data_IF_993755272372
#
_entry.id   IF_993755272372
#
_cell.length_a   1.000
_cell.length_b   1.000
_cell.length_c   1.000
_cell.angle_alpha   90.00
_cell.angle_beta   90.00
_cell.angle_gamma   90.00
#
_symmetry.space_group_name_H-M   'P 1'
#
loop_
_entity.id
_entity.type
_entity.pdbx_description
1 polymer ?
#
# COMPACT_ATOMS: atom_id res chain seq x y z
N UNK A 1 36.29 27.79 35.36
CA UNK A 1 35.99 26.44 33.84
C UNK A 1 34.44 26.63 33.99
N UNK A 2 34.07 27.00 32.65
CA UNK A 2 32.74 27.44 31.71
C UNK A 2 32.63 25.84 31.18
N UNK A 3 31.74 25.02 31.62
CA UNK A 3 31.19 24.02 31.13
C UNK A 3 29.94 24.19 30.28
N UNK A 4 30.10 23.99 28.80
CA UNK A 4 29.02 24.22 27.92
C UNK A 4 28.23 22.81 28.00
N UNK A 5 27.33 22.42 28.48
CA UNK A 5 26.55 21.36 27.77
C UNK A 5 25.47 22.18 26.75
N UNK A 6 26.14 21.62 26.04
CA UNK A 6 25.04 21.20 24.46
C UNK A 6 23.88 20.38 24.60
N UNK A 7 22.70 20.85 24.86
CA UNK A 7 21.68 19.70 24.89
C UNK A 7 21.44 19.71 22.85
N UNK A 8 21.66 18.26 22.94
CA UNK A 8 20.77 18.31 21.55
C UNK A 8 19.92 18.48 20.76
N UNK A 9 19.95 19.40 19.67
CA UNK A 9 18.15 19.88 19.84
C UNK A 9 16.85 18.83 19.33
N UNK A 10 15.92 18.65 20.20
CA UNK A 10 15.54 17.85 20.39
C UNK A 10 13.66 18.56 19.27
N UNK A 11 12.79 18.18 18.81
CA UNK A 11 11.88 17.99 18.34
C UNK A 11 10.80 16.94 19.11
N UNK A 12 9.69 17.48 19.33
CA UNK A 12 7.98 16.98 19.91
C UNK A 12 7.25 17.67 19.55
N UNK A 13 6.41 16.99 18.33
CA UNK A 13 5.39 17.28 17.99
C UNK A 13 4.61 16.24 16.76
N UNK A 14 3.71 16.77 15.86
CA UNK A 14 2.73 15.96 14.77
C UNK A 14 3.47 17.26 13.62
N UNK A 15 3.46 16.20 12.89
CA UNK A 15 3.83 16.49 11.12
C UNK A 15 2.91 16.07 10.45
N UNK A 16 1.76 16.70 10.10
CA UNK A 16 0.86 16.39 8.72
C UNK A 16 1.64 17.02 7.49
N UNK A 17 1.83 16.06 6.72
CA UNK A 17 1.99 16.24 5.23
C UNK A 17 0.79 15.67 4.36
N UNK A 18 0.34 16.43 2.99
CA UNK A 18 -0.88 16.61 2.48
C UNK A 18 0.19 16.64 0.75
N UNK A 19 -0.85 15.63 0.08
CA UNK A 19 -0.63 16.15 -1.06
C UNK A 19 -2.35 16.02 -1.65
N UNK A 20 -2.63 16.93 -2.78
CA UNK A 20 -3.71 17.39 -3.23
C UNK A 20 -3.55 16.72 -4.52
N UNK A 21 -5.29 16.34 -5.34
CA UNK A 21 -5.24 15.73 -6.67
C UNK A 21 -4.19 16.48 -7.73
N UNK A 22 -3.72 16.06 -8.48
CA UNK A 22 -2.91 16.23 -9.71
C UNK A 22 -2.54 15.62 -10.49
N UNK A 23 -2.37 16.08 -11.87
CA UNK A 23 -1.74 15.44 -13.05
C UNK A 23 -0.30 15.47 -12.75
N UNK A 24 0.25 14.26 -12.97
CA UNK A 24 1.52 14.06 -12.81
C UNK A 24 1.97 12.92 -14.58
N UNK A 25 2.66 13.60 -15.75
CA UNK A 25 2.71 12.29 -16.41
C UNK A 25 1.56 11.80 -17.37
N UNK A 26 0.41 12.06 -17.01
CA UNK A 26 -0.90 11.84 -18.00
C UNK A 26 -1.78 10.74 -16.94
N UNK A 27 -1.21 10.52 -15.89
CA UNK A 27 -2.15 9.58 -14.48
C UNK A 27 -2.59 10.68 -13.77
N UNK A 28 -3.62 10.23 -12.87
CA UNK A 28 -4.56 11.24 -11.76
C UNK A 28 -4.11 10.88 -10.61
N UNK A 29 -3.23 11.57 -9.70
CA UNK A 29 -2.69 11.20 -8.91
C UNK A 29 -4.00 11.52 -7.65
N UNK A 30 -4.47 10.79 -7.33
CA UNK A 30 -5.34 10.98 -5.62
C UNK A 30 -4.78 11.84 -5.07
N UNK A 31 -5.82 12.21 -4.11
CA UNK A 31 -5.17 13.06 -2.57
C UNK A 31 -4.55 11.89 -1.91
N UNK A 32 -4.05 12.58 -0.87
CA UNK A 32 -3.15 11.96 0.21
C UNK A 32 -3.04 12.11 1.68
N UNK A 33 -2.69 11.81 2.45
CA UNK A 33 -2.35 12.66 4.01
C UNK A 33 -1.90 11.88 4.46
N UNK A 34 -1.11 12.38 5.40
CA UNK A 34 0.17 11.07 6.14
C UNK A 34 0.35 12.41 7.63
N UNK A 35 -0.27 11.68 9.20
CA UNK A 35 0.31 12.58 9.92
C UNK A 35 1.07 11.86 10.87
N UNK A 36 1.93 12.11 11.57
CA UNK A 36 2.37 11.02 12.54
C UNK A 36 2.68 12.53 13.98
N UNK A 37 2.98 11.73 15.08
CA UNK A 37 3.76 12.13 15.98
C UNK A 37 5.10 11.75 15.64
N UNK A 38 5.74 13.18 15.99
CA UNK A 38 7.79 13.05 15.34
C UNK A 38 8.00 12.90 16.86
N UNK A 39 9.06 12.46 17.49
CA UNK A 39 10.11 12.54 18.90
C UNK A 39 11.38 12.69 17.45
N UNK A 40 12.16 13.49 17.39
CA UNK A 40 13.46 13.62 17.38
C UNK A 40 14.24 14.22 17.94
N UNK A 41 15.65 13.86 17.25
CA UNK A 41 17.21 14.56 18.08
C UNK A 41 18.06 14.76 16.14
N UNK A 42 18.92 15.11 16.21
CA UNK A 42 19.56 15.52 15.30
C UNK A 42 20.22 14.02 14.54
N UNK A 43 19.89 12.58 14.87
CA UNK A 43 20.63 11.77 14.36
C UNK A 43 19.49 10.83 14.02
N UNK A 44 18.21 10.80 14.11
CA UNK A 44 16.91 9.98 14.21
C UNK A 44 16.06 10.51 14.77
N UNK A 45 14.56 10.19 13.95
CA UNK A 45 13.40 10.94 14.46
C UNK A 45 12.26 9.70 14.69
N UNK A 46 11.51 9.48 15.74
CA UNK A 46 10.53 8.38 16.22
C UNK A 46 9.36 9.01 15.38
N UNK A 47 9.06 8.23 14.70
CA UNK A 47 7.35 8.23 14.19
C UNK A 47 6.38 7.48 14.79
N UNK A 48 5.23 8.37 16.02
CA UNK A 48 4.85 7.24 16.51
C UNK A 48 2.86 7.77 15.81
N UNK A 49 2.11 7.19 16.68
CA UNK A 49 1.17 7.08 15.65
C UNK A 49 0.80 7.73 14.17
N UNK A 50 1.67 7.22 13.33
CA UNK A 50 1.24 7.18 11.67
C UNK A 50 -0.16 7.56 11.23
N UNK A 51 -0.76 8.21 10.78
CA UNK A 51 -2.16 7.81 9.91
C UNK A 51 -1.95 8.15 8.78
N UNK A 52 -2.23 7.12 7.43
CA UNK A 52 -1.85 7.13 6.22
C UNK A 52 -3.76 7.10 5.80
N UNK A 53 -3.89 8.48 4.77
CA UNK A 53 -5.14 8.59 4.21
C UNK A 53 -4.41 8.42 2.83
N UNK A 54 -5.39 7.59 1.72
CA UNK A 54 -4.87 7.60 0.28
C UNK A 54 -6.37 7.49 -0.60
N UNK A 55 -5.97 8.40 -1.35
CA UNK A 55 -7.28 8.68 -2.18
C UNK A 55 -8.62 9.54 -1.63
N UNK A 56 -10.02 9.37 -2.49
CA UNK A 56 -10.58 10.43 -2.25
C UNK A 56 -11.65 9.91 -0.79
N UNK A 57 -11.79 11.36 -0.02
CA UNK A 57 -12.10 10.79 1.33
C UNK A 57 -13.01 10.06 1.86
N UNK A 58 -14.04 9.90 0.64
CA UNK A 58 -15.31 8.82 1.28
C UNK A 58 -15.27 7.71 0.48
N UNK A 59 -13.69 7.47 -0.01
CA UNK A 59 -12.94 5.93 -0.68
C UNK A 59 -11.96 5.95 0.26
N UNK A 60 -11.24 6.66 0.61
CA UNK A 60 -9.65 6.69 1.22
C UNK A 60 -9.40 5.57 1.47
N UNK A 61 -8.31 4.69 1.55
CA UNK A 61 -7.71 3.71 2.09
C UNK A 61 -7.08 4.14 3.29
N UNK A 62 -7.79 3.69 4.31
CA UNK A 62 -6.84 4.27 5.82
C UNK A 62 -5.68 3.09 6.58
N UNK A 63 -4.01 3.41 7.07
CA UNK A 63 -3.45 2.77 7.45
C UNK A 63 -3.05 3.53 8.90
N UNK A 64 -2.81 2.82 9.78
CA UNK A 64 -2.50 3.18 11.10
C UNK A 64 -1.04 2.52 11.40
N UNK A 65 -0.06 3.08 11.73
CA UNK A 65 0.77 2.92 12.84
C UNK A 65 2.33 3.17 12.90
N UNK A 66 3.19 2.61 13.08
CA UNK A 66 4.50 3.54 13.90
C UNK A 66 5.64 3.67 12.52
N UNK A 67 6.93 3.67 12.57
CA UNK A 67 8.28 4.32 12.20
C UNK A 67 9.63 4.78 12.99
N UNK A 68 10.51 4.96 12.09
CA UNK A 68 11.33 5.41 12.46
C UNK A 68 11.77 5.90 11.21
N UNK A 69 12.93 7.28 11.67
CA UNK A 69 13.47 7.55 9.99
C UNK A 69 15.15 8.25 10.96
N UNK A 70 15.93 7.70 10.19
CA UNK A 70 17.46 7.78 10.76
C UNK A 70 17.59 9.08 9.58
N UNK A 71 18.60 9.86 10.20
CA UNK A 71 19.22 11.07 9.48
C UNK A 71 20.88 10.93 8.88
N UNK A 72 21.78 11.70 8.43
CA UNK A 72 22.73 11.31 7.88
C UNK A 72 23.31 11.15 6.73
N UNK A 73 24.18 10.51 6.41
CA UNK A 73 25.17 10.26 5.00
C UNK A 73 24.23 9.20 4.50
N UNK A 74 23.48 8.15 5.65
CA UNK A 74 22.44 7.57 5.09
C UNK A 74 21.54 7.18 5.90
N UNK A 75 20.25 8.01 5.02
CA UNK A 75 19.23 8.54 6.01
C UNK A 75 18.12 6.78 4.95
N UNK A 76 17.55 6.53 6.14
CA UNK A 76 16.37 5.56 6.00
C UNK A 76 15.19 5.90 7.16
N UNK A 77 14.14 5.73 6.15
CA UNK A 77 13.06 5.78 6.74
C UNK A 77 12.39 4.45 6.72
N UNK A 78 11.67 3.76 7.73
CA UNK A 78 11.18 2.40 8.32
C UNK A 78 9.59 2.81 8.73
N UNK A 79 9.10 1.97 8.23
CA UNK A 79 7.45 2.05 8.60
C UNK A 79 6.94 1.01 8.75
N UNK A 80 5.95 0.74 9.51
CA UNK A 80 4.75 -0.77 9.98
C UNK A 80 3.48 0.24 9.46
N UNK A 81 2.55 -0.06 9.16
CA UNK A 81 1.35 0.39 9.02
C UNK A 81 0.55 -0.91 9.21
N UNK A 82 -0.99 -0.78 9.55
CA UNK A 82 -1.73 -1.97 9.47
C UNK A 82 -2.73 -1.41 9.44
N UNK A 83 -4.10 -2.11 8.63
CA UNK A 83 -5.54 -1.67 8.62
C UNK A 83 -5.83 -3.18 9.12
N UNK A 84 -7.66 -2.70 9.16
CA UNK A 84 -8.48 -4.15 9.50
C UNK A 84 -8.76 -4.37 8.52
N UNK A 85 -9.76 -3.40 7.71
CA UNK A 85 -10.31 -3.92 6.33
C UNK A 85 -9.99 -2.57 5.80
N UNK A 86 -9.70 -3.39 4.06
CA UNK A 86 -9.94 -2.32 3.59
C UNK A 86 -10.62 -2.81 2.33
N UNK A 87 -10.97 -1.62 1.64
CA UNK A 87 -12.28 -2.05 0.89
C UNK A 87 -11.37 -1.64 -0.72
N UNK A 88 -10.61 -2.49 -1.67
CA UNK A 88 -10.14 -2.81 -2.78
C UNK A 88 -10.80 -2.25 -3.97
N UNK A 89 -11.79 -3.29 -4.36
CA UNK A 89 -12.76 -2.62 -4.50
C UNK A 89 -13.59 -1.61 -5.04
N UNK A 90 -13.92 -0.65 -4.49
CA UNK A 90 -13.93 0.73 -3.71
C UNK A 90 -13.72 2.00 -4.52
N UNK A 91 -11.96 1.23 -3.90
CA UNK A 91 -10.50 2.00 -4.60
C UNK A 91 -10.50 2.18 -5.72
N UNK A 92 -10.29 0.96 -6.76
CA UNK A 92 -10.32 0.40 -7.79
C UNK A 92 -11.33 1.10 -8.47
N UNK A 93 -12.74 1.51 -8.23
CA UNK A 93 -13.93 2.08 -9.28
C UNK A 93 -13.42 3.20 -9.26
N UNK A 94 -13.25 3.53 -10.85
CA UNK A 94 -12.36 4.44 -11.42
C UNK A 94 -14.48 5.56 -11.37
N UNK A 95 -13.46 7.11 -10.95
CA UNK A 95 -14.29 7.88 -10.87
C UNK A 95 -14.98 7.82 -12.39
N UNK A 96 -16.72 7.56 -12.85
CA UNK A 96 -17.66 7.83 -13.62
C UNK A 96 -17.85 6.85 -14.42
N UNK A 97 -17.83 5.61 -13.70
CA UNK A 97 -18.72 4.55 -13.91
C UNK A 97 -19.76 4.61 -13.31
N UNK A 98 -21.05 5.47 -13.80
CA UNK A 98 -22.33 5.88 -13.27
C UNK A 98 -23.33 4.42 -13.52
N UNK A 99 -22.62 3.46 -13.80
CA UNK A 99 -23.90 2.20 -14.70
C UNK A 99 -23.71 1.49 -13.36
N UNK A 100 -25.09 0.88 -12.65
CA UNK A 100 -25.48 1.02 -11.62
C UNK A 100 -24.90 -1.00 -11.85
N UNK A 101 -23.95 -1.17 -12.25
CA UNK A 101 -23.48 -2.72 -12.18
C UNK A 101 -22.42 -2.78 -10.82
N UNK A 102 -22.44 -4.07 -10.35
CA UNK A 102 -21.66 -4.28 -9.12
C UNK A 102 -20.45 -3.72 -9.46
N UNK A 103 -20.10 -2.77 -8.38
CA UNK A 103 -18.59 -2.46 -8.76
C UNK A 103 -17.30 -3.38 -8.54
N UNK A 104 -17.55 -4.32 -8.83
CA UNK A 104 -16.46 -5.62 -8.23
C UNK A 104 -15.56 -5.54 -9.42
N UNK A 105 -14.10 -5.08 -8.97
CA UNK A 105 -12.88 -5.52 -9.73
C UNK A 105 -12.97 -6.90 -10.07
N UNK A 106 -12.91 -7.12 -11.89
CA UNK A 106 -12.82 -8.37 -11.75
C UNK A 106 -10.66 -8.83 -11.37
N UNK A 107 -10.66 -9.52 -10.92
CA UNK A 107 -9.56 -10.53 -9.90
C UNK A 107 -8.50 -10.22 -10.98
N UNK A 108 -8.62 -10.40 -12.22
CA UNK A 108 -7.29 -10.42 -13.35
C UNK A 108 -7.20 -8.89 -13.55
N UNK A 109 -7.93 -7.87 -13.32
CA UNK A 109 -7.56 -6.71 -13.38
C UNK A 109 -6.51 -6.21 -11.83
N UNK A 110 -6.32 -7.35 -11.13
CA UNK A 110 -5.69 -6.97 -9.38
C UNK A 110 -4.57 -6.47 -9.89
N UNK A 111 -3.43 -6.82 -10.52
CA UNK A 111 -1.91 -6.49 -11.47
C UNK A 111 -2.27 -5.69 -11.90
N UNK A 112 -2.92 -4.96 -12.53
CA UNK A 112 -2.94 -3.61 -13.28
C UNK A 112 -3.10 -2.69 -12.43
N UNK A 113 -3.92 -2.59 -11.19
CA UNK A 113 -4.94 -2.14 -10.40
C UNK A 113 -3.64 -1.57 -9.38
N UNK A 114 -3.01 -3.03 -8.81
CA UNK A 114 -1.46 -2.71 -7.92
C UNK A 114 -0.80 -2.05 -8.66
N UNK A 115 -0.07 -2.01 -10.08
CA UNK A 115 0.74 -1.42 -11.16
C UNK A 115 0.43 0.08 -10.58
N UNK A 116 -1.18 0.55 -10.75
CA UNK A 116 -1.85 1.83 -10.92
C UNK A 116 -1.33 2.21 -9.10
N UNK A 117 -1.76 1.73 -8.17
CA UNK A 117 -1.35 2.05 -6.84
C UNK A 117 0.32 2.37 -6.78
N UNK A 118 1.11 1.48 -6.92
CA UNK A 118 2.31 2.10 -7.21
C UNK A 118 3.33 2.87 -7.94
N UNK A 119 2.58 3.19 -8.88
CA UNK A 119 2.62 3.93 -9.95
C UNK A 119 2.40 5.17 -9.21
N UNK A 120 1.27 5.14 -8.37
CA UNK A 120 0.52 6.44 -7.91
C UNK A 120 0.93 6.95 -6.52
N UNK A 121 1.76 6.36 -6.31
CA UNK A 121 2.78 6.35 -4.47
C UNK A 121 3.59 7.53 -4.87
N UNK A 122 3.29 8.13 -3.72
CA UNK A 122 4.43 9.28 -3.63
C UNK A 122 5.55 9.38 -3.52
N UNK A 123 6.94 9.87 -4.03
CA UNK A 123 8.10 9.31 -4.34
C UNK A 123 8.82 9.68 -2.72
N UNK A 124 9.04 9.06 -2.39
CA UNK A 124 10.11 9.14 -1.21
C UNK A 124 11.40 9.85 -1.63
N UNK A 125 11.27 11.31 -0.84
CA UNK A 125 12.94 11.40 -0.85
C UNK A 125 13.74 10.96 -0.21
N UNK A 126 13.75 10.04 0.13
CA UNK A 126 14.73 9.31 0.83
C UNK A 126 14.47 7.56 0.47
N UNK A 127 15.79 6.77 1.04
CA UNK A 127 15.19 5.21 0.92
C UNK A 127 14.08 4.77 2.03
N UNK A 128 13.38 4.31 1.33
CA UNK A 128 12.06 3.91 2.75
C UNK A 128 12.33 2.03 2.65
N UNK A 129 11.59 1.68 3.91
CA UNK A 129 11.15 0.48 3.92
C UNK A 129 9.62 0.16 4.14
N UNK A 130 8.73 -0.20 4.03
CA UNK A 130 7.50 -0.01 4.56
C UNK A 130 6.79 -1.41 4.57
N UNK A 131 6.46 -1.94 6.00
CA UNK A 131 5.77 -2.70 5.91
C UNK A 131 4.23 -2.74 6.13
N UNK A 132 3.58 -3.14 5.45
CA UNK A 132 2.11 -3.14 4.99
C UNK A 132 1.32 -4.45 5.56
N UNK A 133 0.60 -4.49 6.22
CA UNK A 133 -0.76 -5.32 6.87
C UNK A 133 -2.26 -5.28 6.41
N UNK A 134 -2.70 -5.94 6.83
CA UNK A 134 -4.42 -5.95 6.13
C UNK A 134 -5.25 -7.23 7.17
N UNK A 135 -5.54 -7.34 8.06
CA UNK A 135 -6.53 -8.62 8.47
C UNK A 135 -7.60 -8.92 6.74
N UNK A 136 -7.76 -7.88 6.21
CA UNK A 136 -8.88 -8.14 5.14
C UNK A 136 -8.75 -7.07 4.17
N UNK A 137 -8.94 -7.74 2.91
CA UNK A 137 -9.27 -6.86 1.49
C UNK A 137 -10.18 -7.06 1.15
N UNK A 138 -11.16 -6.10 0.40
CA UNK A 138 -12.10 -6.90 -0.47
C UNK A 138 -11.72 -6.39 -2.01
N UNK A 139 -11.89 -7.58 -2.87
CA UNK A 139 -11.59 -7.09 -3.96
C UNK A 139 -12.08 -8.46 -4.77
N UNK A 140 -12.78 -8.16 -5.95
CA UNK A 140 -13.81 -9.07 -6.84
C UNK A 140 -15.38 -9.45 -5.83
N UNK A 141 -15.54 -8.42 -4.89
CA UNK A 141 -16.59 -8.89 -4.30
C UNK A 141 -16.24 -9.86 -3.09
N UNK A 142 -15.01 -10.56 -3.03
CA UNK A 142 -14.77 -11.43 -1.84
C UNK A 142 -13.78 -10.98 -1.19
N UNK A 143 -13.60 -11.75 0.29
CA UNK A 143 -12.84 -11.09 1.17
C UNK A 143 -10.93 -11.48 0.53
N UNK A 144 -10.18 -10.95 0.11
CA UNK A 144 -9.02 -11.80 0.77
C UNK A 144 -8.21 -11.23 2.06
N UNK A 145 -7.26 -12.63 3.02
CA UNK A 145 -7.38 -12.29 3.88
C UNK A 145 -6.02 -12.31 4.05
N UNK A 146 -5.27 -11.94 5.73
CA UNK A 146 -3.66 -12.34 5.91
C UNK A 146 -2.70 -11.42 4.86
N UNK A 147 -3.26 -10.38 4.33
CA UNK A 147 -2.46 -9.77 3.54
C UNK A 147 -1.03 -8.54 4.37
N UNK A 148 -0.16 -9.62 3.60
CA UNK A 148 1.26 -8.66 4.26
C UNK A 148 2.05 -8.80 2.88
N UNK A 149 2.22 -7.21 3.09
CA UNK A 149 3.50 -6.77 2.16
C UNK A 149 4.66 -5.83 2.26
N UNK A 150 5.82 -6.23 1.96
CA UNK A 150 6.78 -5.31 2.32
C UNK A 150 7.31 -4.49 0.98
N UNK A 151 7.60 -3.16 1.04
CA UNK A 151 7.64 -1.83 -0.08
C UNK A 151 9.13 -1.37 0.49
N UNK A 152 9.80 -1.32 -0.34
CA UNK A 152 11.30 -0.83 -0.50
C UNK A 152 11.07 0.55 -1.61
N UNK A 153 12.01 1.47 -1.48
CA UNK A 153 12.02 2.55 -1.91
C UNK A 153 13.54 3.27 -2.18
N UNK A 154 14.09 3.22 -3.01
CA UNK A 154 15.45 3.74 -3.38
C UNK A 154 15.65 4.96 -3.27
N UNK A 155 14.74 5.85 -2.98
CA UNK A 155 14.06 7.61 -3.46
C UNK A 155 13.72 7.86 -4.90
N UNK A 156 13.77 6.87 -5.73
CA UNK A 156 13.11 7.07 -6.93
C UNK A 156 12.15 6.17 -7.49
N UNK A 157 11.68 4.92 -6.77
CA UNK A 157 10.85 4.11 -7.87
C UNK A 157 10.64 3.06 -5.96
N UNK A 158 9.41 2.73 -6.13
CA UNK A 158 9.04 1.70 -5.17
C UNK A 158 8.67 0.52 -5.87
N UNK A 159 9.60 -1.09 -4.91
CA UNK A 159 9.27 -1.90 -5.52
C UNK A 159 8.88 -3.13 -4.32
N UNK A 160 8.08 -3.80 -4.69
CA UNK A 160 7.59 -5.42 -3.58
C UNK A 160 8.62 -5.92 -3.54
N UNK A 161 9.03 -5.73 -2.81
CA UNK A 161 10.09 -7.35 -1.97
C UNK A 161 8.96 -8.26 -1.84
N UNK A 162 7.99 -8.31 -1.30
CA UNK A 162 7.17 -9.26 -0.81
C UNK A 162 5.31 -8.78 -0.91
N UNK A 163 4.68 -9.85 -1.34
CA UNK A 163 3.37 -9.27 -0.99
C UNK A 163 2.94 -11.25 -1.10
N UNK A 164 2.37 -11.45 0.16
CA UNK A 164 1.25 -12.21 0.41
C UNK A 164 0.18 -12.16 1.05
N UNK A 165 -0.82 -12.99 0.60
CA UNK A 165 -2.05 -13.13 0.73
C UNK A 165 -2.64 -14.08 0.89
N UNK A 166 -3.96 -14.62 1.56
CA UNK A 166 -4.60 -15.51 1.34
C UNK A 166 -6.37 -15.64 0.54
N UNK A 167 -6.31 -16.01 -0.70
CA UNK A 167 -7.52 -16.11 -1.34
C UNK A 167 -8.74 -16.79 -1.86
N UNK A 168 -9.69 -16.64 -2.25
CA UNK A 168 -10.77 -18.05 -2.06
C UNK A 168 -10.34 -19.60 -2.35
N UNK A 169 -10.83 -20.24 -2.47
CA UNK A 169 -10.24 -21.65 -2.15
C UNK A 169 -9.19 -22.01 -1.25
N UNK A 170 -8.87 -21.25 -0.07
CA UNK A 170 -8.07 -21.06 0.84
C UNK A 170 -6.58 -21.26 -0.06
N UNK A 171 -6.56 -20.50 -0.83
CA UNK A 171 -5.42 -20.45 -1.61
C UNK A 171 -4.58 -19.67 -1.22
N UNK A 172 -3.16 -20.06 -0.74
CA UNK A 172 -2.10 -19.08 -0.68
C UNK A 172 -1.32 -18.41 -1.77
N UNK A 173 -1.41 -17.08 -1.36
CA UNK A 173 -0.58 -16.70 -2.56
C UNK A 173 0.73 -15.85 -2.37
N UNK A 174 1.54 -16.13 -2.93
CA UNK A 174 3.29 -14.66 -2.70
C UNK A 174 3.97 -14.62 -3.72
N UNK A 175 4.14 -13.23 -3.80
CA UNK A 175 4.57 -12.65 -4.95
C UNK A 175 6.02 -12.16 -4.91
N UNK A 176 6.96 -12.00 -5.40
CA UNK A 176 8.51 -11.47 -4.43
C UNK A 176 8.96 -10.59 -5.70
N UNK A 177 9.97 -9.44 -6.10
CA UNK A 177 10.82 -9.13 -6.68
C UNK A 177 9.77 -8.16 -7.81
N UNK A 178 8.48 -7.59 -7.79
CA UNK A 178 8.04 -6.76 -7.99
C UNK A 178 8.25 -5.38 -8.27
N UNK A 179 8.87 -5.18 -9.32
CA UNK A 179 9.26 -3.38 -9.65
C UNK A 179 8.47 -2.54 -10.49
N UNK A 180 8.10 -1.47 -9.74
CA UNK A 180 7.42 -0.51 -10.96
C UNK A 180 8.40 0.35 -11.37
N UNK A 181 9.15 0.41 -12.25
CA UNK A 181 10.06 1.19 -13.16
C UNK A 181 9.38 2.04 -13.80
N UNK A 182 9.53 3.27 -13.71
CA UNK A 182 8.63 4.50 -14.52
C UNK A 182 9.74 4.52 -15.72
N UNK A 183 8.97 3.88 -16.92
CA UNK A 183 9.93 4.00 -18.13
C UNK A 183 10.59 3.17 -18.66
N UNK A 184 10.79 1.72 -18.11
CA UNK A 184 11.26 0.67 -19.01
C UNK A 184 10.11 -0.07 -19.38
N UNK A 185 10.09 -0.73 -20.64
CA UNK A 185 8.74 -1.12 -21.38
C UNK A 185 8.86 -2.66 -20.58
N UNK A 186 7.73 -2.48 -19.89
CA UNK A 186 6.71 -4.09 -19.51
C UNK A 186 7.35 -5.28 -18.73
N UNK A 187 8.64 -5.29 -18.58
CA UNK A 187 9.07 -6.57 -17.86
C UNK A 187 8.97 -6.27 -16.27
N UNK A 188 7.80 -6.95 -15.94
CA UNK A 188 7.82 -7.20 -14.87
C UNK A 188 8.37 -8.00 -14.21
N UNK A 189 9.11 -8.75 -13.50
CA UNK A 189 10.42 -9.85 -13.47
C UNK A 189 9.38 -10.06 -11.97
N UNK A 190 8.52 -11.06 -11.28
CA UNK A 190 8.04 -11.59 -10.61
C UNK A 190 8.23 -13.23 -10.26
N UNK A 191 8.85 -13.36 -8.82
CA UNK A 191 8.43 -15.18 -8.70
C UNK A 191 6.80 -15.00 -8.03
N UNK A 192 5.73 -15.95 -8.55
CA UNK A 192 4.82 -15.96 -8.23
C UNK A 192 4.47 -17.54 -7.89
N UNK A 193 3.98 -17.60 -6.30
CA UNK A 193 3.95 -19.07 -5.92
C UNK A 193 2.77 -18.84 -5.57
N UNK A 194 2.04 -20.04 -5.92
CA UNK A 194 0.35 -20.14 -5.73
C UNK A 194 0.13 -21.65 -5.22
N UNK A 195 -0.70 -22.03 -4.23
CA UNK A 195 -0.66 -22.97 -3.67
C UNK A 195 -2.14 -22.69 -2.98
N UNK A 196 -3.22 -24.06 -3.93
CA UNK A 196 -4.39 -23.94 -3.63
C UNK A 196 -4.91 -25.28 -3.17
N UNK A 197 -5.73 -25.03 -2.15
CA UNK A 197 -6.66 -26.18 -1.39
C UNK A 197 -7.78 -26.47 -2.67
N UNK A 198 -8.34 -25.51 -2.75
CA UNK A 198 -9.63 -25.79 -3.72
C UNK A 198 -9.68 -25.00 -5.10
N UNK A 199 -9.35 -25.61 -5.91
CA UNK A 199 -8.77 -24.84 -7.28
C UNK A 199 -9.72 -24.61 -8.33
N UNK A 200 -11.31 -25.07 -7.96
CA UNK A 200 -12.15 -24.55 -8.56
C UNK A 200 -12.91 -23.11 -7.76
N UNK A 201 -12.92 -22.99 -6.80
CA UNK A 201 -13.06 -21.70 -5.83
C UNK A 201 -12.27 -20.65 -6.54
N UNK A 202 -10.74 -20.87 -6.70
CA UNK A 202 -10.45 -19.90 -6.84
C UNK A 202 -10.11 -19.42 -8.30
N UNK A 203 -10.47 -20.94 -9.70
CA UNK A 203 -10.68 -19.98 -10.68
C UNK A 203 -12.08 -19.44 -10.90
N UNK A 204 -13.46 -20.13 -10.09
CA UNK A 204 -14.79 -19.12 -10.15
C UNK A 204 -14.05 -17.39 -9.84
N UNK A 205 -13.55 -17.04 -8.61
CA UNK A 205 -13.30 -15.70 -8.14
C UNK A 205 -12.38 -15.11 -9.13
N UNK A 206 -11.63 -15.70 -10.12
CA UNK A 206 -10.66 -15.49 -10.80
C UNK A 206 -11.44 -15.04 -12.04
N UNK A 207 -12.49 -15.59 -12.23
CA UNK A 207 -13.61 -15.39 -13.98
C UNK A 207 -14.53 -13.87 -13.54
N UNK A 208 -14.34 -13.69 -12.24
CA UNK A 208 -15.75 -12.80 -12.12
C UNK A 208 -17.18 -13.46 -11.46
N UNK A 209 -17.03 -14.45 -12.01
CA UNK A 209 -18.40 -15.51 -11.74
C UNK A 209 -18.69 -15.22 -10.08
N UNK A 210 -19.79 -14.67 -9.55
CA UNK A 210 -20.32 -15.28 -8.35
C UNK A 210 -20.95 -16.26 -8.59
N UNK A 211 -20.73 -17.18 -7.41
CA UNK A 211 -21.46 -18.87 -7.34
C UNK A 211 -23.08 -18.51 -6.76
N UNK A 212 -23.70 -18.45 -8.03
CA UNK A 212 -25.26 -18.46 -8.03
C UNK A 212 -25.72 -19.93 -7.64
N UNK A 213 -25.40 -20.42 -6.87
CA UNK A 213 -25.51 -21.77 -6.69
C UNK A 213 -25.53 -22.37 -4.94
N UNK A 214 -26.26 -21.30 -4.66
CA UNK A 214 -26.90 -21.79 -3.46
C UNK A 214 -28.16 -21.24 -3.14
N UNK A 215 -29.52 -21.28 -4.33
CA UNK A 215 -30.73 -21.46 -3.80
C UNK A 215 -31.35 -22.69 -4.12
N UNK A 216 -31.69 -23.54 -3.32
CA UNK A 216 -32.42 -24.18 -3.87
C UNK A 216 -33.26 -24.48 -1.81
#
# INVERSE_FOLDING_TARGET
ILTFEARAPRFDGTVTLAGTPGQRGGSDMPSWRIAAKVKSDYSAARLDQIEVSYGAEDRALKLAGNGDLRFGTSPLLRASLAARQLDGDRFAAKDGTKDGGNGNVEPVQVLPAMRAVLSGLPQSPIPAQVELTSEQVMLGGRPLQDISAELQSDAKSWIVRRLEFRAPGSTRVSLSGASAQAGAANSFKTALNIESSDPDTLMTWLQGRSDIAYRS
#
